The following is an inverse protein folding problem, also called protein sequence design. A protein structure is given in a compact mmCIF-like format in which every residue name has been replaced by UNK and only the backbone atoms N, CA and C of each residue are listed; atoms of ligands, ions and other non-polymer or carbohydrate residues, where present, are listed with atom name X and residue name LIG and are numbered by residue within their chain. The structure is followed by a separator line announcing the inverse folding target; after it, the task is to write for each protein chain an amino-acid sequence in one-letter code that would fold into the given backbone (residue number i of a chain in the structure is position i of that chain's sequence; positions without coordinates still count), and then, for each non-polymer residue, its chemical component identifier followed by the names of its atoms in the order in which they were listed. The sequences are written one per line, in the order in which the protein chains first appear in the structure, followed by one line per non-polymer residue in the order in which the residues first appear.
data_IF_674466134670
#
_entry.id   IF_674466134670
#
_cell.length_a   1.000
_cell.length_b   1.000
_cell.length_c   1.000
_cell.angle_alpha   90.00
_cell.angle_beta   90.00
_cell.angle_gamma   90.00
#
_symmetry.space_group_name_H-M   'P 1'
#
loop_
_entity.id
_entity.type
_entity.pdbx_description
1 polymer ?
#
# COMPACT_ATOMS: atom_id res chain seq x y z
N UNK A 1 -18.43 -5.42 -3.60
CA UNK A 1 -17.88 -4.22 -3.79
C UNK A 1 -17.66 -3.03 -2.95
N UNK A 2 -16.70 -2.61 -2.76
CA UNK A 2 -16.69 -1.59 -1.44
C UNK A 2 -17.24 -0.45 -1.70
N UNK A 3 -18.12 0.06 -0.71
CA UNK A 3 -18.61 0.96 -0.93
C UNK A 3 -18.52 2.15 0.31
N UNK A 4 -20.11 3.04 0.67
CA UNK A 4 -19.27 4.48 1.78
C UNK A 4 -19.75 4.07 3.15
N UNK A 5 -20.74 3.02 3.69
CA UNK A 5 -20.58 2.62 4.77
C UNK A 5 -19.96 3.15 5.66
N UNK A 6 -18.53 2.56 5.42
CA UNK A 6 -18.05 3.46 6.65
C UNK A 6 -18.02 4.69 6.95
N UNK A 7 -17.36 5.19 5.40
CA UNK A 7 -17.39 6.76 5.71
C UNK A 7 -18.65 7.50 6.03
N UNK A 8 -19.58 7.17 5.64
CA UNK A 8 -20.97 7.53 6.05
C UNK A 8 -21.21 7.17 7.68
N UNK A 9 -20.40 6.14 8.10
CA UNK A 9 -20.45 6.32 9.61
C UNK A 9 -19.80 7.14 10.21
N UNK A 10 -18.66 6.89 9.91
CA UNK A 10 -17.47 8.70 10.36
C UNK A 10 -18.02 9.54 9.96
N UNK A 11 -19.15 10.24 9.14
CA UNK A 11 -19.90 11.49 9.09
C UNK A 11 -20.66 11.31 10.27
N UNK A 12 -21.84 10.26 10.28
CA UNK A 12 -23.06 10.52 11.43
C UNK A 12 -21.97 10.48 12.82
N UNK A 13 -20.75 10.32 13.32
CA UNK A 13 -19.76 10.61 13.92
C UNK A 13 -19.68 11.70 14.33
N UNK A 14 -19.58 12.89 13.77
CA UNK A 14 -19.42 13.98 13.34
C UNK A 14 -18.16 14.65 12.77
N UNK A 15 -17.14 13.62 12.10
CA UNK A 15 -16.09 13.55 11.05
C UNK A 15 -16.38 14.24 9.94
N UNK A 16 -15.34 15.03 9.46
CA UNK A 16 -16.07 15.97 7.84
C UNK A 16 -15.26 15.86 7.02
N UNK A 17 -13.55 15.08 7.16
CA UNK A 17 -12.77 14.79 6.10
C UNK A 17 -11.92 13.33 6.96
N UNK A 18 -13.03 12.33 5.92
CA UNK A 18 -11.79 11.14 5.95
C UNK A 18 -11.16 10.59 5.16
N UNK A 19 -10.37 10.32 5.23
CA UNK A 19 -9.26 9.50 4.77
C UNK A 19 -9.08 7.87 4.37
N UNK A 20 -8.97 6.85 3.65
CA UNK A 20 -8.72 5.74 3.53
C UNK A 20 -7.32 5.50 3.28
N UNK A 21 -6.59 4.23 4.12
CA UNK A 21 -5.67 3.91 4.51
C UNK A 21 -5.19 2.33 3.71
N UNK A 22 -4.11 2.55 2.92
CA UNK A 22 -3.81 0.88 2.77
C UNK A 22 -2.43 0.41 2.46
N UNK A 23 -1.91 -0.48 2.77
CA UNK A 23 -0.17 -0.99 1.94
C UNK A 23 -0.46 -1.94 0.98
N UNK A 24 0.90 -1.72 0.40
CA UNK A 24 1.20 -2.54 -0.64
C UNK A 24 2.90 -3.44 -0.02
N UNK A 25 3.30 -4.33 -0.37
CA UNK A 25 4.25 -4.62 -0.17
C UNK A 25 5.17 -5.12 1.43
N UNK A 26 4.18 -5.66 1.77
CA UNK A 26 4.46 -6.52 3.00
C UNK A 26 5.21 -8.13 3.56
N UNK A 27 4.83 -8.64 2.01
CA UNK A 27 5.17 -10.00 2.07
C UNK A 27 6.09 -10.21 0.97
N UNK A 28 7.00 -9.63 0.08
CA UNK A 28 8.38 -9.43 -0.81
C UNK A 28 9.47 -9.58 -0.15
N UNK A 29 9.88 -10.20 -0.71
CA UNK A 29 11.48 -10.46 0.14
C UNK A 29 12.46 -9.17 -0.38
N UNK A 30 11.93 -8.31 -1.48
CA UNK A 30 12.75 -7.03 -1.89
C UNK A 30 11.71 -5.72 -2.29
N UNK A 31 12.39 -4.71 -1.71
CA UNK A 31 11.72 -3.70 -2.05
C UNK A 31 10.93 -3.28 -0.45
N UNK A 32 10.39 -1.91 -0.78
CA UNK A 32 10.28 -1.42 0.32
C UNK A 32 8.89 -1.51 0.54
N UNK A 33 8.22 -1.30 1.74
CA UNK A 33 6.87 -1.45 1.88
C UNK A 33 6.24 0.19 1.37
N UNK A 34 5.04 0.21 0.80
CA UNK A 34 4.20 1.54 0.24
C UNK A 34 2.99 1.15 0.73
N UNK A 35 2.87 2.55 1.51
CA UNK A 35 1.37 3.29 2.09
C UNK A 35 0.78 3.67 1.12
N UNK A 36 -0.49 4.17 1.31
CA UNK A 36 -1.31 5.53 0.34
C UNK A 36 -2.41 5.94 1.40
N UNK A 37 -2.85 6.99 1.56
CA UNK A 37 -3.58 7.59 2.07
C UNK A 37 -4.49 8.43 0.91
N UNK A 38 -5.97 8.18 0.92
CA UNK A 38 -7.19 9.43 0.07
C UNK A 38 -8.15 9.61 1.03
N UNK A 39 -8.66 10.76 -0.19
CA UNK A 39 -9.69 11.48 0.49
C UNK A 39 -10.45 11.52 -0.92
N UNK A 40 -11.60 10.73 -0.97
CA UNK A 40 -12.37 11.33 -1.74
C UNK A 40 -13.53 11.86 -1.69
N UNK A 41 -14.06 12.86 -2.64
CA UNK A 41 -15.16 13.69 -2.49
C UNK A 41 -16.69 12.50 -2.42
N UNK A 42 -17.50 13.33 -1.48
CA UNK A 42 -18.88 12.55 -0.92
C UNK A 42 -19.52 12.15 -2.11
N UNK A 43 -19.62 10.74 -2.11
CA UNK A 43 -20.65 10.01 -3.09
C UNK A 43 -19.48 9.63 -4.66
N UNK A 44 -18.57 9.64 -4.83
CA UNK A 44 -17.37 10.07 -5.71
C UNK A 44 -17.72 8.32 -6.03
N UNK A 45 -18.17 8.17 -8.04
CA UNK A 45 -18.50 6.93 -8.35
C UNK A 45 -17.12 6.95 -8.99
N UNK A 46 -16.50 5.54 -8.43
CA UNK A 46 -14.96 5.28 -9.41
C UNK A 46 -15.40 3.96 -9.97
N UNK A 47 -15.68 3.54 -11.61
CA UNK A 47 -16.40 2.48 -12.18
C UNK A 47 -15.30 1.46 -11.74
N UNK A 48 -16.29 0.11 -11.47
CA UNK A 48 -14.81 -1.23 -11.33
C UNK A 48 -14.00 -1.01 -10.33
N UNK A 49 -13.83 -0.40 -9.59
CA UNK A 49 -12.92 0.12 -8.06
C UNK A 49 -13.41 -1.12 -7.08
N UNK A 50 -12.14 -2.11 -6.84
CA UNK A 50 -12.23 -3.17 -5.77
C UNK A 50 -11.10 -2.84 -5.83
N UNK A 51 -10.64 -4.44 -4.57
CA UNK A 51 -9.83 -4.63 -4.08
C UNK A 51 -8.44 -5.05 -4.98
N UNK A 52 -7.36 -4.37 -4.92
CA UNK A 52 -6.59 -4.45 -6.07
C UNK A 52 -5.68 -5.98 -6.59
N UNK A 53 -5.70 -6.62 -5.61
CA UNK A 53 -5.79 -7.99 -5.56
C UNK A 53 -6.42 -9.22 -6.42
N UNK A 54 -7.51 -8.19 -6.51
CA UNK A 54 -8.59 -9.14 -7.76
C UNK A 54 -8.67 -8.66 -8.69
N UNK A 55 -8.12 -7.34 -9.58
CA UNK A 55 -8.16 -6.32 -10.22
C UNK A 55 -6.80 -7.04 -11.45
N UNK A 56 -7.07 -6.94 -12.87
CA UNK A 56 -6.05 -7.31 -13.63
C UNK A 56 -4.46 -5.63 -13.31
N UNK A 57 -3.39 -5.88 -13.67
CA UNK A 57 -2.70 -4.76 -13.77
C UNK A 57 -3.49 -3.89 -14.78
N UNK A 58 -3.59 -3.93 -15.77
CA UNK A 58 -3.91 -2.75 -16.64
C UNK A 58 -5.66 -2.09 -16.42
N UNK A 59 -6.39 -2.83 -15.56
CA UNK A 59 -7.42 -2.25 -14.66
C UNK A 59 -6.81 -1.17 -13.98
N UNK A 60 -6.03 -1.97 -12.72
CA UNK A 60 -5.24 -1.31 -11.62
C UNK A 60 -4.80 0.35 -12.64
N UNK A 61 -3.75 -0.21 -13.15
CA UNK A 61 -3.22 1.09 -13.94
C UNK A 61 -4.09 2.12 -14.51
N UNK A 62 -5.23 1.74 -15.05
CA UNK A 62 -6.09 2.69 -15.31
C UNK A 62 -6.93 3.41 -14.36
N UNK A 63 -7.26 2.22 -13.39
CA UNK A 63 -8.01 3.19 -12.17
C UNK A 63 -7.15 3.99 -11.29
N UNK A 64 -5.50 3.45 -11.64
CA UNK A 64 -4.64 4.88 -10.40
C UNK A 64 -4.86 6.32 -11.40
N UNK A 65 -4.96 6.15 -12.43
CA UNK A 65 -5.03 8.14 -12.78
C UNK A 65 -6.49 8.20 -12.66
N UNK A 66 -7.49 7.79 -12.75
CA UNK A 66 -8.79 8.14 -12.03
C UNK A 66 -9.17 8.59 -10.81
N UNK A 67 -8.08 7.28 -10.09
CA UNK A 67 -8.43 8.36 -8.65
C UNK A 67 -7.64 9.34 -8.24
N UNK A 68 -6.64 9.33 -8.91
CA UNK A 68 -5.71 10.93 -8.75
C UNK A 68 -6.45 11.61 -9.63
N UNK A 69 -7.12 11.69 -10.81
CA UNK A 69 -8.17 12.40 -11.10
C UNK A 69 -9.26 13.07 -9.95
N UNK A 70 -10.03 12.02 -9.45
CA UNK A 70 -11.15 12.17 -8.43
C UNK A 70 -10.87 12.38 -7.44
N UNK A 71 -9.98 12.28 -6.81
CA UNK A 71 -9.63 12.39 -5.14
C UNK A 71 -9.69 13.79 -5.10
N UNK A 72 -10.06 14.36 -3.84
CA UNK A 72 -9.73 15.43 -3.32
C UNK A 72 -8.56 15.86 -2.35
N UNK A 73 -7.65 14.48 -2.06
CA UNK A 73 -6.35 14.74 -1.73
C UNK A 73 -5.93 13.07 -1.72
N UNK A 74 -4.25 13.17 -2.06
CA UNK A 74 -4.07 11.81 -2.06
C UNK A 74 -2.09 11.82 -1.79
N UNK A 75 -1.75 10.69 -0.85
CA UNK A 75 -0.73 10.35 -0.66
C UNK A 75 -0.20 9.46 -0.88
N UNK A 76 1.10 9.22 -1.09
CA UNK A 76 1.42 7.79 -1.15
C UNK A 76 3.15 8.02 -0.23
N UNK A 77 3.30 7.27 0.73
CA UNK A 77 5.24 6.67 1.63
C UNK A 77 5.15 5.42 1.41
N UNK A 78 6.77 5.75 1.87
CA UNK A 78 7.29 4.58 1.91
C UNK A 78 7.77 4.06 3.30
N UNK A 79 7.75 2.59 3.83
CA UNK A 79 8.65 2.12 4.80
C UNK A 79 9.59 1.83 4.09
N UNK A 80 10.79 2.59 4.25
CA UNK A 80 12.76 1.82 3.88
C UNK A 80 12.92 0.36 4.21
N UNK A 81 13.67 -0.12 3.46
CA UNK A 81 14.74 -0.98 3.79
C UNK A 81 15.21 -0.93 4.58
N UNK A 82 15.54 0.31 5.43
CA UNK A 82 16.53 0.23 6.60
C UNK A 82 15.55 0.12 7.82
N UNK A 83 14.17 0.76 7.75
CA UNK A 83 13.37 1.00 8.79
C UNK A 83 12.63 -0.60 8.62
N UNK A 84 12.88 -1.42 7.74
CA UNK A 84 12.45 -2.81 7.35
C UNK A 84 13.04 -3.95 8.31
N UNK A 85 14.60 -3.63 8.32
CA UNK A 85 15.78 -4.59 9.26
C UNK A 85 15.76 -4.04 10.49
N UNK A 86 15.96 -2.61 10.72
CA UNK A 86 15.72 -2.10 11.88
C UNK A 86 14.42 -2.26 12.94
N UNK A 87 13.60 -2.10 12.67
CA UNK A 87 12.09 -1.96 13.24
C UNK A 87 11.32 -2.69 13.19
N UNK A 88 11.11 -4.03 11.92
CA UNK A 88 10.33 -4.96 11.57
C UNK A 88 9.46 -4.44 10.48
N UNK A 89 8.80 -5.28 9.57
CA UNK A 89 8.31 -5.16 8.62
C UNK A 89 6.85 -3.93 8.76
N UNK A 90 5.99 -4.63 10.07
CA UNK A 90 5.42 -3.96 11.04
C UNK A 90 5.20 -2.61 11.09
N UNK A 91 6.14 -2.61 12.00
CA UNK A 91 6.82 -1.32 12.47
C UNK A 91 6.61 -0.23 11.16
N UNK A 92 7.39 -0.47 10.13
CA UNK A 92 7.43 0.06 9.25
C UNK A 92 6.78 0.63 8.39
N UNK A 93 5.73 -0.89 7.87
CA UNK A 93 4.41 -0.73 7.70
C UNK A 93 3.84 0.85 8.11
N UNK A 94 3.69 0.84 9.80
CA UNK A 94 3.09 1.65 10.59
C UNK A 94 3.68 2.65 10.09
N UNK A 95 5.08 3.24 10.07
CA UNK A 95 5.48 4.61 9.71
C UNK A 95 4.88 5.19 8.33
N UNK A 96 5.13 3.87 6.92
CA UNK A 96 4.91 4.55 5.45
C UNK A 96 3.66 5.11 5.86
N UNK A 97 2.05 4.12 6.49
CA UNK A 97 1.15 5.00 6.83
C UNK A 97 0.97 5.95 7.21
N UNK A 98 1.68 6.52 8.54
CA UNK A 98 1.81 8.21 9.12
C UNK A 98 2.14 8.83 8.28
N UNK A 99 3.34 8.65 7.36
CA UNK A 99 3.92 9.19 6.70
C UNK A 99 2.66 9.54 5.28
N UNK A 100 1.74 8.76 4.83
CA UNK A 100 0.94 9.12 3.65
C UNK A 100 -0.49 9.57 4.21
N UNK A 101 -0.66 9.33 5.71
CA UNK A 101 -1.53 10.51 6.36
C UNK A 101 -0.73 11.74 6.33
N UNK A 102 0.40 12.34 6.80
CA UNK A 102 1.15 13.63 6.64
C UNK A 102 1.03 14.37 5.30
N UNK A 103 1.01 13.64 4.32
CA UNK A 103 1.42 14.03 3.37
C UNK A 103 0.38 14.28 2.62
N UNK A 104 -0.98 14.25 2.74
CA UNK A 104 -2.43 14.76 2.38
C UNK A 104 -2.09 16.30 2.65
N UNK A 105 -2.35 16.71 1.23
CA UNK A 105 -2.57 18.19 1.25
C UNK A 105 -3.89 18.97 1.65
N UNK A 106 -5.30 18.07 1.81
CA UNK A 106 -6.26 18.13 2.60
C UNK A 106 -5.76 17.56 4.22
N UNK A 107 -5.79 18.12 5.51
CA UNK A 107 -5.81 17.38 6.69
C UNK A 107 -7.09 16.74 7.06
N UNK A 108 -6.82 15.29 7.11
CA UNK A 108 -8.23 14.57 7.46
C UNK A 108 -8.46 14.68 9.19
N UNK A 109 -9.64 14.43 9.75
CA UNK A 109 -9.89 14.30 10.78
C UNK A 109 -10.48 13.26 11.18
N UNK A 110 -10.24 12.34 10.56
CA UNK A 110 -10.46 10.48 10.70
C UNK A 110 -9.77 9.61 9.45
N UNK A 111 -9.50 8.19 10.27
CA UNK A 111 -9.03 7.78 9.23
C UNK A 111 -9.72 6.17 9.24
N UNK A 112 -9.74 5.59 8.37
CA UNK A 112 -9.87 4.56 7.71
C UNK A 112 -8.71 3.16 7.48
N UNK A 113 -8.56 2.33 7.93
CA UNK A 113 -7.65 1.70 7.72
C UNK A 113 -7.56 0.11 7.73
N UNK A 114 -7.01 -0.49 6.16
CA UNK A 114 -7.05 -1.70 6.51
C UNK A 114 -6.02 -2.50 7.26
N UNK A 115 -7.08 -3.66 8.11
CA UNK A 115 -5.84 -4.34 8.73
C UNK A 115 -7.04 -4.23 10.33
N UNK A 116 -6.17 -5.31 11.05
CA UNK A 116 -7.26 -5.57 12.49
C UNK A 116 -6.10 -4.48 13.38
N UNK A 117 -5.48 -3.89 13.21
CA UNK A 117 -4.63 -3.23 14.30
C UNK A 117 -4.60 -1.76 14.20
N UNK A 118 -4.35 -1.03 14.84
CA UNK A 118 -4.11 0.46 14.95
C UNK A 118 -2.81 0.91 14.92
N UNK A 119 -2.37 1.73 13.76
CA UNK A 119 -0.74 2.29 13.38
C UNK A 119 0.00 2.83 14.57
N UNK A 120 0.93 2.41 15.25
CA UNK A 120 1.01 3.48 15.80
C UNK A 120 1.54 4.33 15.22
N UNK A 121 1.61 5.22 15.94
CA UNK A 121 1.82 6.90 15.80
C UNK A 121 0.67 7.92 15.39
N UNK A 122 -0.19 6.89 14.75
CA UNK A 122 -1.47 8.01 14.32
C UNK A 122 -1.69 8.73 14.98
N UNK A 123 -1.89 9.72 14.47
CA UNK A 123 -2.53 11.74 15.58
C UNK A 123 -3.78 11.93 15.56
N UNK A 124 -4.61 11.13 14.69
CA UNK A 124 -6.10 11.60 14.38
C UNK A 124 -6.90 10.30 14.78
N UNK A 125 -8.21 10.08 15.35
CA UNK A 125 -9.52 9.24 15.20
C UNK A 125 -8.97 8.15 14.06
N UNK A 126 -9.22 7.36 14.38
CA UNK A 126 -9.57 6.01 13.60
C UNK A 126 -10.60 4.90 13.77
N UNK A 127 -10.39 4.02 12.75
CA UNK A 127 -11.02 2.80 12.60
C UNK A 127 -10.44 1.66 11.55
N UNK A 128 -9.89 0.28 12.23
CA UNK A 128 -9.65 -0.39 11.12
C UNK A 128 -10.61 -1.65 10.42
N UNK A 129 -10.52 -1.78 9.84
CA UNK A 129 -11.61 -2.53 8.62
C UNK A 129 -10.27 -3.78 8.00
N UNK A 130 -11.13 -5.10 8.96
CA UNK A 130 -10.77 -6.53 8.48
C UNK A 130 -11.00 -6.02 7.17
N UNK A 131 -10.27 -6.82 5.97
CA UNK A 131 -10.54 -5.91 4.23
C UNK A 131 -10.75 -4.77 4.07
N UNK A 132 -10.52 -3.99 4.55
CA UNK A 132 -10.98 -2.60 4.33
C UNK A 132 -11.17 -2.65 2.27
N UNK A 133 -10.60 -2.99 2.10
CA UNK A 133 -10.38 -2.55 0.61
C UNK A 133 -10.82 -3.20 -0.39
N UNK A 134 -12.06 -4.26 0.36
CA UNK A 134 -13.09 -4.57 0.11
C UNK A 134 -14.45 -3.81 -0.01
N UNK A 135 -14.62 -2.90 0.92
CA UNK A 135 -15.65 -2.45 2.09
C UNK A 135 -15.76 -1.23 1.57
N UNK A 136 -14.53 -0.41 2.06
CA UNK A 136 -14.46 0.94 2.56
C UNK A 136 -14.01 1.72 0.39
N UNK A 137 -14.80 2.75 0.02
CA UNK A 137 -13.74 3.11 -1.39
C UNK A 137 -12.82 3.84 -1.61
N UNK A 138 -12.53 4.61 -0.16
CA UNK A 138 -11.82 5.18 0.10
C UNK A 138 -10.18 4.29 0.31
N UNK A 139 -10.28 3.55 1.12
CA UNK A 139 -9.76 2.29 1.42
C UNK A 139 -9.16 1.54 0.12
N UNK A 140 -10.06 0.99 -0.51
CA UNK A 140 -9.86 0.41 -1.98
C UNK A 140 -9.05 1.30 -2.89
N UNK A 141 -9.58 3.02 -3.24
CA UNK A 141 -8.73 3.75 -3.58
C UNK A 141 -6.92 3.86 -3.10
N UNK A 142 -7.28 3.50 -1.77
CA UNK A 142 -5.53 3.75 -1.26
C UNK A 142 -4.80 2.14 -1.95
N UNK A 143 -5.57 1.27 -1.44
CA UNK A 143 -5.18 -0.05 -1.97
C UNK A 143 -4.66 -0.34 -3.26
N UNK A 144 -5.38 0.37 -4.82
CA UNK A 144 -4.78 0.87 -5.76
C UNK A 144 -3.16 1.66 -6.14
N UNK A 145 -3.51 3.00 -5.16
CA UNK A 145 -2.40 3.54 -5.56
C UNK A 145 -1.61 3.45 -4.78
N UNK A 146 -1.48 2.18 -3.22
CA UNK A 146 -0.31 1.75 -2.89
C UNK A 146 0.18 1.02 -3.78
N UNK A 147 -0.38 0.00 -4.39
CA UNK A 147 0.11 -1.69 -5.39
C UNK A 147 0.23 -0.99 -6.64
N UNK A 148 -0.46 -0.37 -7.24
CA UNK A 148 0.29 0.52 -8.82
C UNK A 148 2.09 1.11 -8.16
N UNK A 149 1.63 2.16 -7.39
CA UNK A 149 3.16 2.85 -7.15
C UNK A 149 4.38 1.78 -6.89
N UNK A 150 4.30 0.95 -5.64
CA UNK A 150 5.06 -0.08 -5.52
C UNK A 150 5.40 -0.85 -6.59
N UNK A 151 4.53 -1.78 -7.79
CA UNK A 151 4.50 -2.30 -8.93
C UNK A 151 5.83 -1.45 -10.05
N UNK A 152 5.44 0.17 -9.54
CA UNK A 152 5.84 0.42 -10.55
C UNK A 152 7.37 1.06 -10.09
N UNK A 153 7.51 0.80 -8.81
CA UNK A 153 9.28 0.65 -8.62
C UNK A 153 9.68 -0.39 -8.47
N UNK A 154 9.03 -1.58 -8.22
CA UNK A 154 10.23 -2.43 -8.83
C UNK A 154 10.11 -2.91 -10.32
N UNK A 155 9.54 -2.35 -10.86
CA UNK A 155 10.03 -2.17 -12.65
C UNK A 155 10.93 -1.35 -13.07
N UNK A 156 11.21 -0.09 -12.27
CA UNK A 156 12.40 0.23 -12.01
C UNK A 156 13.69 -0.34 -11.46
N UNK A 157 13.70 -0.84 -10.40
CA UNK A 157 14.37 -2.22 -9.61
C UNK A 157 14.50 -3.15 -10.67
N UNK A 158 14.03 -3.70 -11.39
CA UNK A 158 14.11 -4.63 -12.83
C UNK A 158 15.47 -4.22 -13.57
N UNK A 159 15.57 -2.92 -14.08
CA UNK A 159 16.03 -2.45 -15.11
C UNK A 159 17.60 -2.65 -14.33
N UNK A 160 17.37 -1.76 -12.67
CA UNK A 160 18.56 -1.90 -12.05
C UNK A 160 19.36 -3.10 -12.09
N UNK A 161 18.61 -4.31 -11.94
CA UNK A 161 19.01 -5.16 -11.34
C UNK A 161 17.97 -6.55 -12.18
N UNK A 162 18.34 -6.81 -13.39
CA UNK A 162 18.27 -7.43 -14.13
C UNK A 162 18.12 -9.03 -14.11
N UNK A 163 18.99 -9.55 -13.75
CA UNK A 163 19.12 -10.63 -13.32
C UNK A 163 18.16 -11.06 -12.13
N UNK A 164 17.24 -10.48 -11.53
CA UNK A 164 16.43 -11.00 -10.62
C UNK A 164 15.16 -10.96 -11.75
N UNK A 165 14.80 -10.68 -12.45
CA UNK A 165 13.63 -10.52 -12.84
C UNK A 165 12.51 -9.92 -12.41
N UNK A 166 12.50 -8.79 -11.35
CA UNK A 166 11.62 -8.02 -10.63
C UNK A 166 10.30 -7.66 -11.07
N UNK A 167 10.58 -7.67 -12.44
CA UNK A 167 9.21 -7.13 -13.40
C UNK A 167 8.06 -8.15 -13.15
N UNK A 168 8.46 -9.35 -13.19
CA UNK A 168 7.45 -10.45 -13.07
C UNK A 168 7.00 -10.87 -11.83
N UNK A 169 7.68 -11.07 -10.45
CA UNK A 169 7.35 -11.26 -9.35
C UNK A 169 7.13 -10.25 -8.46
N UNK A 170 7.93 -9.05 -8.82
CA UNK A 170 7.64 -7.81 -7.65
C UNK A 170 8.03 -7.17 -6.96
N UNK A 171 8.80 -8.74 -6.58
CA UNK A 171 10.27 -8.72 -5.34
C UNK A 171 9.51 -10.19 -4.23
N UNK A 172 8.47 -10.76 -4.80
CA UNK A 172 7.83 -11.80 -3.91
C UNK A 172 8.76 -13.05 -3.85
N UNK A 173 8.51 -13.48 -2.76
CA UNK A 173 9.18 -14.85 -2.82
C UNK A 173 8.93 -16.37 -3.53
N UNK A 174 8.47 -15.91 -5.11
CA UNK A 174 8.45 -17.32 -5.85
C UNK A 174 9.25 -18.06 -6.08
N UNK A 175 9.30 -19.27 -6.56
CA UNK A 175 10.25 -20.44 -6.44
C UNK A 175 11.52 -19.74 -7.67
N UNK A 176 11.13 -18.75 -8.59
CA UNK A 176 12.08 -18.10 -9.72
C UNK A 176 13.23 -17.40 -8.56
N UNK A 177 12.05 -16.36 -7.56
CA UNK A 177 12.77 -15.25 -7.08
C UNK A 177 14.32 -15.79 -6.09
N UNK A 178 13.49 -17.07 -5.33
CA UNK A 178 14.34 -17.81 -4.39
C UNK A 178 15.46 -19.00 -5.22
N UNK A 179 15.03 -19.22 -6.83
CA UNK A 179 16.15 -19.86 -7.19
C UNK A 179 17.46 -18.66 -7.44
N UNK A 180 17.05 -17.10 -8.09
CA UNK A 180 17.74 -16.24 -8.37
C UNK A 180 18.87 -15.82 -7.32
N UNK A 181 18.02 -15.92 -6.60
CA UNK A 181 18.83 -14.97 -4.96
C UNK A 181 20.36 -16.45 -4.43
N UNK A 182 19.70 -17.33 -4.42
CA UNK A 182 20.56 -18.63 -4.18
C UNK A 182 21.75 -18.47 -5.36
N UNK A 183 21.56 -18.08 -6.67
CA UNK A 183 22.24 -18.23 -7.69
C UNK A 183 23.52 -16.54 -7.98
N UNK A 184 22.79 -15.56 -7.43
CA UNK A 184 23.52 -14.25 -7.37
C UNK A 184 23.68 -13.72 -6.03
N UNK A 185 23.03 -14.25 -5.28
CA UNK A 185 23.37 -13.80 -3.81
C UNK A 185 21.71 -12.24 -3.71
N UNK A 186 22.08 -11.49 -2.62
CA UNK A 186 21.33 -10.74 -2.47
C UNK A 186 21.90 -9.16 -2.96
N UNK A 187 20.71 -8.65 -3.61
CA UNK A 187 21.16 -7.18 -3.77
C UNK A 187 20.91 -6.56 -2.83
N UNK A 188 21.06 -5.02 -3.31
CA UNK A 188 20.82 -4.13 -2.09
C UNK A 188 19.58 -3.61 -1.44
N UNK A 189 18.53 -4.16 -2.52
CA UNK A 189 17.02 -4.10 -2.35
C UNK A 189 16.20 -5.18 -1.81
N UNK A 190 16.86 -6.49 -1.55
CA UNK A 190 16.57 -7.54 -0.63
C UNK A 190 16.57 -7.05 0.90
N UNK A 191 15.79 -7.56 1.63
CA UNK A 191 15.18 -7.82 2.94
C UNK A 191 16.11 -8.56 3.37
N UNK A 192 17.45 -8.70 4.02
CA UNK A 192 18.32 -9.52 4.64
C UNK A 192 17.37 -10.45 5.64
N UNK A 193 16.63 -10.22 6.60
CA UNK A 193 16.11 -11.04 7.46
C UNK A 193 15.28 -11.46 6.83
N UNK A 194 14.29 -11.44 5.55
CA UNK A 194 13.42 -12.33 5.08
C UNK A 194 14.22 -13.86 4.52
N UNK A 195 15.60 -13.53 4.29
CA UNK A 195 16.25 -14.33 3.69
C UNK A 195 17.07 -15.65 4.87
N UNK A 196 16.62 -15.58 5.82
CA UNK A 196 17.36 -16.41 6.62
C UNK A 196 17.17 -17.62 6.21
N UNK A 197 16.03 -18.55 6.07
CA UNK A 197 15.87 -19.73 5.28
C UNK A 197 15.91 -19.89 3.95
N UNK A 198 16.56 -19.06 3.10
CA UNK A 198 16.58 -19.30 1.35
C UNK A 198 18.22 -19.19 1.53
N UNK A 199 19.39 -18.33 2.38
CA UNK A 199 20.80 -18.72 2.49
C UNK A 199 21.20 -19.91 3.48
N UNK A 200 20.73 -20.43 3.94
CA UNK A 200 21.16 -22.05 4.25
C UNK A 200 21.63 -22.83 3.52
#
# INVERSE_FOLDING_TARGET
MPDYEFEKAAVNSGFSCICGVDEAGRGPLAGPVCAAAVILPEGAVIEGLDDSKKLTEKKREKLYDIIKETAVAYSVAYGTLEEIESVNILEATYLAMNRAIEGLSVKPDFALIDGNRVPRGIKIPCETIVKGDSKSMSVAAASVLAKVTRDRLMLEYDKKYPEYNFKKHKGYGTKEHTELIKQYGPCEIHRLSFLKNILV
#
